data_IF_052839058491
#
_entry.id   IF_052839058491
#
_cell.length_a   1.000
_cell.length_b   1.000
_cell.length_c   1.000
_cell.angle_alpha   90.00
_cell.angle_beta   90.00
_cell.angle_gamma   90.00
#
_symmetry.space_group_name_H-M   'P 1'
#
loop_
_entity.id
_entity.type
_entity.pdbx_description
1 polymer ?
#
# COMPACT_ATOMS: atom_id res chain seq x y z
N UNK A 1 -30.52 -85.66 20.45
CA UNK A 1 -29.61 -86.70 20.06
C UNK A 1 -28.11 -86.43 19.86
N UNK A 2 -27.56 -86.67 20.39
CA UNK A 2 -25.69 -86.67 20.42
C UNK A 2 -25.37 -88.12 19.38
N UNK A 3 -24.02 -88.34 19.01
CA UNK A 3 -22.82 -87.55 18.55
C UNK A 3 -22.51 -87.72 17.00
N UNK A 4 -21.30 -86.99 16.54
CA UNK A 4 -20.29 -87.35 16.51
C UNK A 4 -19.38 -86.39 16.61
N UNK A 5 -18.01 -87.11 16.99
CA UNK A 5 -16.97 -86.90 17.74
C UNK A 5 -15.58 -86.22 15.85
N UNK A 6 -14.56 -86.18 16.45
CA UNK A 6 -13.92 -86.06 15.71
C UNK A 6 -12.48 -85.03 15.97
N UNK A 7 -11.71 -85.52 16.94
CA UNK A 7 -10.56 -85.27 17.80
C UNK A 7 -9.35 -84.78 16.69
N UNK A 8 -8.53 -83.55 16.75
CA UNK A 8 -7.12 -84.06 17.43
C UNK A 8 -5.98 -83.08 16.93
N UNK A 9 -5.86 -82.64 18.14
CA UNK A 9 -3.95 -81.73 18.38
C UNK A 9 -3.57 -80.77 17.39
N UNK A 10 -2.69 -80.34 17.83
CA UNK A 10 -1.18 -79.58 17.87
C UNK A 10 -0.50 -78.89 17.08
N UNK A 11 -0.32 -77.48 17.45
CA UNK A 11 0.83 -76.74 17.91
C UNK A 11 1.71 -76.49 16.67
N UNK A 12 1.53 -74.86 16.26
CA UNK A 12 3.37 -74.15 16.60
C UNK A 12 3.36 -73.19 16.05
N UNK A 13 3.15 -71.87 16.58
CA UNK A 13 4.33 -70.86 16.72
C UNK A 13 3.70 -69.62 15.28
N UNK A 14 4.41 -68.53 16.02
CA UNK A 14 4.67 -67.34 15.43
C UNK A 14 4.08 -66.01 14.65
N UNK A 15 4.13 -64.78 14.86
CA UNK A 15 4.34 -64.14 14.59
C UNK A 15 3.14 -63.12 13.98
N UNK A 16 3.04 -61.79 14.16
CA UNK A 16 2.55 -60.63 13.60
C UNK A 16 1.50 -59.89 14.29
N UNK A 17 1.89 -58.99 15.31
CA UNK A 17 0.86 -58.06 15.70
C UNK A 17 0.21 -57.46 14.75
N UNK A 18 -0.93 -57.21 15.10
CA UNK A 18 -2.00 -56.26 14.64
C UNK A 18 -1.52 -54.84 14.40
N UNK A 19 -1.25 -54.40 13.31
CA UNK A 19 -1.84 -52.70 13.26
C UNK A 19 -2.79 -52.34 14.10
N UNK A 20 -2.40 -51.20 15.04
CA UNK A 20 -3.38 -50.68 16.08
C UNK A 20 -3.99 -49.17 14.71
N UNK A 21 -5.13 -48.68 15.02
CA UNK A 21 -5.64 -47.63 14.77
C UNK A 21 -5.02 -46.34 14.12
N UNK A 22 -4.96 -46.13 12.80
CA UNK A 22 -4.34 -45.06 12.03
C UNK A 22 -4.52 -43.55 13.11
N UNK A 23 -3.48 -42.73 13.33
CA UNK A 23 -3.74 -41.69 13.98
C UNK A 23 -5.05 -40.77 13.05
N UNK A 24 -5.32 -39.81 13.38
CA UNK A 24 -6.09 -38.67 12.57
C UNK A 24 -5.24 -38.09 11.99
N UNK A 25 -5.71 -37.51 10.76
CA UNK A 25 -4.89 -36.93 9.87
C UNK A 25 -5.12 -35.62 10.60
N UNK A 26 -3.88 -34.89 10.86
CA UNK A 26 -3.38 -33.49 11.22
C UNK A 26 -3.57 -32.64 9.46
N UNK A 27 -4.86 -32.18 10.15
CA UNK A 27 -5.62 -31.14 8.88
C UNK A 27 -4.43 -30.32 8.86
N UNK A 28 -3.23 -30.24 7.68
CA UNK A 28 -2.36 -29.46 7.34
C UNK A 28 -2.51 -27.78 7.49
N UNK A 29 -3.05 -27.22 8.72
CA UNK A 29 -2.70 -25.74 8.84
C UNK A 29 -2.62 -25.35 7.47
N UNK A 30 -2.98 -24.89 6.18
CA UNK A 30 -2.93 -23.73 4.89
C UNK A 30 -2.69 -22.66 5.90
N UNK A 31 -1.09 -22.75 5.86
CA UNK A 31 -0.38 -21.52 5.87
C UNK A 31 -0.54 -20.54 4.86
N UNK A 32 -1.83 -19.57 4.66
CA UNK A 32 -2.02 -18.79 3.53
C UNK A 32 -1.03 -17.75 4.55
N UNK A 33 -0.02 -17.19 3.49
CA UNK A 33 1.07 -16.31 4.14
C UNK A 33 0.22 -15.00 4.11
N UNK A 34 0.47 -14.24 5.09
CA UNK A 34 -0.34 -13.05 5.74
C UNK A 34 0.38 -12.28 4.72
N UNK A 35 -0.89 -11.70 3.89
CA UNK A 35 -0.29 -10.13 2.86
C UNK A 35 0.98 -9.45 3.22
N UNK A 36 1.49 -9.16 1.74
CA UNK A 36 3.05 -8.70 2.53
C UNK A 36 3.03 -7.15 2.90
N UNK A 37 3.92 -7.20 4.02
CA UNK A 37 3.24 -6.05 4.96
C UNK A 37 4.83 -5.22 4.39
N UNK A 38 4.64 -3.97 4.39
CA UNK A 38 5.50 -2.81 4.15
C UNK A 38 6.03 -2.46 5.52
N UNK A 39 7.30 -2.32 6.01
CA UNK A 39 8.36 -2.16 6.67
C UNK A 39 9.74 -1.04 6.18
N UNK A 40 9.46 0.21 7.05
CA UNK A 40 10.53 0.88 6.80
C UNK A 40 11.86 0.43 6.95
N UNK A 41 12.87 1.07 6.41
CA UNK A 41 14.43 0.67 6.10
C UNK A 41 15.20 0.74 7.45
N UNK A 42 14.53 2.09 8.42
CA UNK A 42 14.77 2.29 9.41
C UNK A 42 14.38 1.07 10.50
N UNK A 43 13.10 0.39 10.67
CA UNK A 43 12.94 -0.26 11.35
C UNK A 43 13.55 -1.72 11.39
N UNK A 44 13.88 -2.27 12.94
CA UNK A 44 14.34 -3.70 13.17
C UNK A 44 13.91 -4.53 11.95
N UNK A 45 14.84 -4.94 10.86
CA UNK A 45 14.32 -6.68 10.23
C UNK A 45 14.28 -7.44 11.38
N UNK A 46 13.05 -8.36 11.08
CA UNK A 46 12.56 -9.62 11.16
C UNK A 46 14.26 -10.50 10.62
N UNK A 47 14.43 -11.51 11.37
CA UNK A 47 15.85 -12.76 10.89
C UNK A 47 15.77 -13.28 9.78
N UNK A 48 14.66 -13.32 9.13
CA UNK A 48 14.14 -13.82 8.12
C UNK A 48 14.54 -12.88 6.87
N UNK A 49 14.59 -11.84 7.22
CA UNK A 49 14.42 -10.79 5.96
C UNK A 49 15.93 -11.11 5.38
N UNK A 50 16.64 -11.67 4.58
CA UNK A 50 17.65 -11.87 4.15
C UNK A 50 18.03 -11.63 2.55
N UNK A 51 16.67 -11.21 2.13
CA UNK A 51 17.10 -10.63 1.06
C UNK A 51 18.01 -9.23 0.92
N UNK A 52 18.53 -9.13 -0.49
CA UNK A 52 18.73 -8.03 -1.38
C UNK A 52 18.41 -7.68 -1.76
N UNK A 53 17.87 -5.92 -1.73
CA UNK A 53 16.63 -6.01 -3.10
C UNK A 53 16.80 -6.02 -4.58
N UNK A 54 16.29 -6.67 -5.31
CA UNK A 54 16.36 -7.24 -6.23
C UNK A 54 16.37 -5.89 -7.55
N UNK A 55 15.55 -5.39 -6.96
CA UNK A 55 15.09 -3.86 -7.58
C UNK A 55 14.28 -2.95 -6.31
N UNK A 56 14.82 -1.90 -7.54
CA UNK A 56 14.36 -0.14 -6.87
C UNK A 56 13.17 0.22 -7.52
N UNK A 57 11.64 0.09 -6.51
CA UNK A 57 10.82 0.77 -7.14
C UNK A 57 10.51 2.02 -6.42
N UNK A 58 10.02 3.15 -7.40
CA UNK A 58 9.63 4.00 -7.00
C UNK A 58 8.23 4.64 -6.63
N UNK A 59 7.66 5.18 -5.97
CA UNK A 59 6.11 5.64 -5.27
C UNK A 59 6.22 6.99 -5.66
N UNK A 60 5.23 7.65 -6.74
CA UNK A 60 5.38 8.83 -6.65
C UNK A 60 3.75 9.51 -5.83
N UNK A 61 3.59 10.23 -4.99
CA UNK A 61 3.11 10.72 -3.52
C UNK A 61 2.12 12.11 -3.88
N UNK A 62 1.41 12.56 -4.95
CA UNK A 62 1.16 14.17 -4.98
C UNK A 62 0.55 13.99 -4.08
N UNK A 63 0.58 15.47 -2.78
CA UNK A 63 -0.20 16.13 -1.83
C UNK A 63 -0.84 17.07 -2.35
N UNK A 64 -2.65 16.40 -1.71
CA UNK A 64 -3.09 17.62 -2.18
C UNK A 64 -3.36 18.21 -0.32
N UNK A 65 -3.25 19.78 -0.22
CA UNK A 65 -3.37 20.26 1.22
C UNK A 65 -4.27 21.00 1.23
N UNK A 66 -5.76 21.06 2.19
CA UNK A 66 -6.05 22.35 2.70
C UNK A 66 -5.60 23.02 3.27
N UNK A 67 -6.66 24.24 3.51
CA UNK A 67 -6.44 25.26 4.48
C UNK A 67 -5.80 24.71 6.33
N UNK A 68 -4.69 25.29 6.44
CA UNK A 68 -4.06 24.25 7.48
C UNK A 68 -3.36 23.10 7.32
N UNK A 69 -4.12 22.64 6.62
CA UNK A 69 -3.44 21.11 6.36
C UNK A 69 -1.74 21.17 5.91
N UNK A 70 -1.39 20.15 6.41
CA UNK A 70 0.66 19.55 5.47
C UNK A 70 0.64 19.92 3.97
N UNK A 71 1.70 20.43 3.85
CA UNK A 71 2.27 20.21 2.42
C UNK A 71 3.30 18.95 2.09
N UNK A 72 3.40 18.97 0.87
CA UNK A 72 4.09 17.98 1.28
C UNK A 72 5.84 17.87 1.74
N UNK A 73 6.27 19.06 1.59
CA UNK A 73 7.87 19.22 2.30
C UNK A 73 7.60 19.35 3.68
N UNK A 74 6.44 19.32 4.18
CA UNK A 74 6.25 18.58 5.55
C UNK A 74 5.99 17.71 6.29
N UNK A 75 5.60 16.43 5.57
CA UNK A 75 5.28 15.93 5.58
C UNK A 75 6.54 14.70 5.06
N UNK A 76 7.43 14.96 4.42
CA UNK A 76 8.37 14.26 4.57
C UNK A 76 9.17 14.74 5.61
N UNK A 77 9.12 15.97 6.22
CA UNK A 77 9.70 16.31 7.10
C UNK A 77 9.43 15.66 8.73
N UNK A 78 7.99 15.51 8.73
CA UNK A 78 7.42 14.31 9.70
C UNK A 78 7.50 12.92 9.47
N UNK A 79 7.73 12.94 8.38
CA UNK A 79 7.85 11.30 8.40
C UNK A 79 9.54 10.44 9.03
N UNK A 80 10.57 11.53 8.35
CA UNK A 80 11.52 11.47 9.14
C UNK A 80 11.71 11.68 10.32
N UNK A 81 11.08 12.75 11.52
CA UNK A 81 11.09 12.95 12.62
C UNK A 81 10.36 11.52 13.23
N UNK A 82 9.57 10.58 12.65
CA UNK A 82 8.83 9.89 13.30
C UNK A 82 9.78 8.69 13.29
N UNK A 83 10.51 8.53 12.47
CA UNK A 83 11.30 7.72 12.55
C UNK A 83 13.01 7.75 13.10
N UNK A 84 12.93 8.52 13.96
CA UNK A 84 13.45 9.26 14.88
C UNK A 84 15.22 9.25 14.00
N UNK A 85 15.30 9.79 12.83
CA UNK A 85 16.34 10.39 11.70
C UNK A 85 17.12 11.68 12.63
N UNK A 86 17.59 12.08 13.25
CA UNK A 86 17.81 12.61 14.22
C UNK A 86 18.58 13.85 13.71
N UNK A 87 18.42 14.55 12.57
CA UNK A 87 19.16 15.55 11.66
C UNK A 87 18.10 17.06 12.35
N UNK A 88 18.78 17.98 12.23
CA UNK A 88 18.43 19.36 12.30
C UNK A 88 18.57 19.24 10.90
N UNK A 89 17.80 20.48 10.18
CA UNK A 89 17.30 20.71 8.44
C UNK A 89 18.29 20.63 8.20
N UNK A 90 19.08 20.31 6.77
CA UNK A 90 20.09 21.34 6.16
C UNK A 90 19.82 21.23 4.74
N UNK A 91 18.33 20.83 4.24
CA UNK A 91 17.81 21.09 3.10
C UNK A 91 18.15 20.13 2.09
N UNK A 92 19.37 19.45 2.07
CA UNK A 92 20.35 18.65 1.11
C UNK A 92 20.17 17.27 1.30
N UNK A 93 19.76 16.68 2.94
CA UNK A 93 19.57 15.22 2.96
C UNK A 93 18.55 14.65 1.84
N UNK A 94 18.67 13.95 1.41
CA UNK A 94 17.81 12.61 1.01
C UNK A 94 16.87 11.66 2.52
N UNK A 95 15.75 12.46 2.37
CA UNK A 95 15.14 12.10 3.53
C UNK A 95 14.91 10.11 3.09
N UNK A 96 15.71 9.28 3.93
CA UNK A 96 15.47 7.75 3.72
C UNK A 96 13.89 7.42 4.56
N UNK A 97 13.11 7.47 3.19
CA UNK A 97 11.45 6.91 2.85
C UNK A 97 11.57 5.75 2.56
N UNK A 98 12.48 5.05 2.33
CA UNK A 98 12.56 3.58 1.62
C UNK A 98 11.23 2.46 2.71
N UNK A 99 11.08 1.74 1.78
CA UNK A 99 10.31 0.84 2.56
C UNK A 99 10.78 -0.67 1.95
N UNK A 100 10.61 -1.80 2.69
CA UNK A 100 10.37 -3.03 2.09
C UNK A 100 9.57 -3.57 2.05
N UNK A 101 9.11 -4.06 1.13
CA UNK A 101 7.69 -4.87 1.21
C UNK A 101 8.05 -5.96 0.15
N UNK A 102 7.60 -7.53 0.69
CA UNK A 102 7.78 -8.72 0.02
C UNK A 102 9.02 -8.69 -0.86
N UNK A 103 10.34 -8.08 -0.47
CA UNK A 103 11.82 -8.50 -0.72
C UNK A 103 12.21 -7.16 -1.57
N UNK A 104 11.25 -6.16 -2.29
CA UNK A 104 11.48 -5.30 -3.39
C UNK A 104 11.46 -3.97 -1.83
N UNK A 105 12.50 -2.96 -2.69
CA UNK A 105 12.82 -1.89 -2.37
C UNK A 105 12.28 -0.71 -2.73
N UNK A 106 11.05 0.16 -1.74
CA UNK A 106 10.44 1.04 -2.53
C UNK A 106 11.02 2.37 -1.77
N UNK A 107 11.36 3.82 -2.90
CA UNK A 107 11.30 4.92 -2.53
C UNK A 107 10.04 5.75 -2.68
N UNK A 108 9.49 6.72 -1.35
CA UNK A 108 8.58 6.74 -1.38
C UNK A 108 8.94 8.73 -1.37
N UNK A 109 8.26 9.12 -2.53
CA UNK A 109 8.63 10.87 -2.99
C UNK A 109 7.37 11.29 -3.04
N UNK A 110 7.65 12.37 -2.50
CA UNK A 110 6.23 13.41 -2.34
C UNK A 110 6.69 14.65 -2.69
N UNK A 111 5.52 15.09 -3.59
CA UNK A 111 5.56 15.44 -4.61
C UNK A 111 4.48 16.82 -4.49
N UNK A 112 3.85 18.58 -4.84
CA UNK A 112 3.14 18.87 -4.91
C UNK A 112 2.10 18.44 -5.91
N UNK A 113 0.67 18.87 -6.01
CA UNK A 113 0.02 18.81 -7.42
C UNK A 113 0.88 19.52 -8.31
N UNK A 114 0.63 18.94 -9.66
CA UNK A 114 1.27 19.71 -11.02
C UNK A 114 1.31 18.82 -12.55
N UNK A 115 0.65 19.76 -13.08
CA UNK A 115 0.42 19.44 -14.19
C UNK A 115 1.83 19.64 -15.41
N UNK A 116 2.47 20.24 -14.60
CA UNK A 116 4.09 20.78 -15.58
C UNK A 116 4.61 19.02 -15.91
N UNK A 117 4.01 17.71 -14.71
CA UNK A 117 4.97 16.51 -15.46
C UNK A 117 4.24 16.33 -17.36
N UNK A 118 5.26 16.33 -17.61
CA UNK A 118 4.89 16.05 -18.98
C UNK A 118 4.30 14.48 -19.16
N UNK A 119 2.87 14.74 -19.93
CA UNK A 119 2.11 12.84 -19.89
C UNK A 119 3.12 11.63 -20.34
N UNK A 120 4.43 12.07 -21.36
CA UNK A 120 5.24 10.70 -21.44
C UNK A 120 5.86 10.83 -19.90
N UNK A 121 6.01 11.95 -19.24
CA UNK A 121 6.93 11.38 -18.00
C UNK A 121 5.81 10.19 -16.73
N UNK A 122 4.45 11.04 -16.45
CA UNK A 122 3.58 10.43 -15.98
C UNK A 122 3.44 9.24 -16.49
N UNK A 123 3.33 8.92 -17.59
CA UNK A 123 3.20 7.29 -18.67
C UNK A 123 4.08 6.69 -17.90
N UNK A 124 5.37 6.36 -17.40
CA UNK A 124 6.76 5.91 -17.04
C UNK A 124 6.54 5.77 -14.93
N UNK A 125 5.82 6.57 -14.72
CA UNK A 125 5.28 6.31 -13.01
C UNK A 125 4.60 5.41 -13.53
N UNK A 126 5.09 4.25 -12.79
CA UNK A 126 3.98 2.98 -11.98
C UNK A 126 2.86 3.33 -11.35
N UNK A 127 4.08 3.95 -10.05
CA UNK A 127 3.11 4.02 -8.80
C UNK A 127 2.98 5.41 -8.47
N UNK A 128 1.65 5.63 -8.48
CA UNK A 128 1.39 7.20 -8.27
C UNK A 128 0.03 7.08 -7.39
N UNK A 129 0.17 7.88 -6.24
CA UNK A 129 -0.58 7.56 -5.25
C UNK A 129 -0.91 9.01 -4.57
N UNK A 130 -1.77 9.51 -4.01
CA UNK A 130 -2.55 10.57 -3.71
C UNK A 130 -2.79 10.52 -2.67
N UNK A 131 -2.66 11.88 -1.33
CA UNK A 131 -2.91 12.21 -0.05
C UNK A 131 -3.46 13.55 -0.28
N UNK A 132 -4.41 13.81 0.91
CA UNK A 132 -5.53 14.90 0.74
C UNK A 132 -4.90 14.90 2.70
N UNK A 133 -4.45 16.22 2.81
CA UNK A 133 -4.16 16.38 4.23
C UNK A 133 -5.28 17.73 4.53
N UNK A 134 -5.42 17.62 6.16
CA UNK A 134 -6.24 18.47 6.35
C UNK A 134 -6.34 18.60 7.96
N UNK A 135 -6.69 20.17 8.62
CA UNK A 135 -6.29 20.30 9.82
C UNK A 135 -8.19 19.85 10.54
N UNK A 136 -7.84 19.14 11.43
CA UNK A 136 -8.77 18.39 11.94
C UNK A 136 -9.53 19.19 13.10
N UNK A 137 -8.59 20.24 13.61
CA UNK A 137 -8.99 21.57 14.11
C UNK A 137 -9.70 22.85 13.58
N UNK A 138 -10.12 22.39 12.06
CA UNK A 138 -10.83 23.64 11.02
C UNK A 138 -11.76 22.81 10.48
N UNK A 139 -12.92 22.52 11.06
CA UNK A 139 -14.11 22.15 10.00
C UNK A 139 -14.07 22.88 8.26
N UNK A 140 -13.71 23.92 8.27
CA UNK A 140 -13.05 24.43 6.36
C UNK A 140 -12.40 24.08 6.03
N UNK A 141 -11.19 23.46 6.92
CA UNK A 141 -10.21 22.53 5.89
C UNK A 141 -10.49 20.76 6.06
N UNK A 142 -11.59 20.53 6.80
CA UNK A 142 -12.21 19.34 6.23
C UNK A 142 -13.39 19.76 5.03
N UNK A 143 -14.43 20.69 5.08
CA UNK A 143 -14.87 20.86 3.75
C UNK A 143 -14.02 21.31 2.77
N UNK A 144 -13.07 22.25 2.90
CA UNK A 144 -12.00 22.08 1.45
C UNK A 144 -11.10 20.60 1.39
N UNK A 145 -11.27 19.49 2.08
CA UNK A 145 -10.54 18.76 1.40
C UNK A 145 -11.55 17.25 0.43
N UNK A 146 -12.79 17.88 1.43
CA UNK A 146 -14.13 16.54 0.56
C UNK A 146 -14.48 17.43 -0.23
N UNK A 147 -14.54 18.57 -0.51
CA UNK A 147 -14.95 19.04 -2.13
C UNK A 147 -13.72 18.95 -2.48
N UNK A 148 -12.51 19.21 -2.82
CA UNK A 148 -11.75 18.45 -3.67
C UNK A 148 -11.75 17.20 -4.31
N UNK A 149 -11.89 16.65 -3.11
CA UNK A 149 -11.51 14.91 -3.65
C UNK A 149 -12.84 14.82 -3.95
N UNK A 150 -14.51 15.22 -3.89
CA UNK A 150 -15.00 14.86 -4.36
C UNK A 150 -15.30 15.70 -6.37
N UNK A 151 -15.28 16.96 -6.36
CA UNK A 151 -14.25 17.39 -7.40
C UNK A 151 -13.47 16.43 -8.45
N UNK A 152 -12.37 15.79 -7.23
CA UNK A 152 -11.75 15.16 -8.21
C UNK A 152 -12.15 13.84 -8.71
N UNK A 153 -12.97 12.94 -8.06
CA UNK A 153 -13.79 11.95 -8.12
C UNK A 153 -14.75 12.48 -9.85
N UNK A 154 -15.72 13.72 -9.49
CA UNK A 154 -16.56 13.85 -10.57
C UNK A 154 -15.81 13.99 -12.18
N UNK A 155 -14.46 14.51 -11.74
CA UNK A 155 -13.44 14.48 -13.12
C UNK A 155 -13.06 13.30 -14.04
N UNK A 156 -13.15 11.79 -13.23
CA UNK A 156 -13.00 10.54 -13.57
C UNK A 156 -14.03 9.87 -14.04
N UNK A 157 -13.40 9.00 -15.00
CA UNK A 157 -14.26 8.20 -15.70
C UNK A 157 -14.98 6.40 -14.95
N UNK A 158 -16.50 7.40 -14.41
CA UNK A 158 -17.05 5.99 -13.44
C UNK A 158 -16.60 6.23 -12.00
N UNK A 159 -15.84 7.20 -12.03
CA UNK A 159 -15.33 7.62 -10.61
C UNK A 159 -14.00 6.97 -10.11
N UNK A 160 -13.52 6.48 -10.57
CA UNK A 160 -12.38 5.45 -10.62
C UNK A 160 -11.17 6.37 -10.91
N UNK A 161 -10.40 6.89 -10.01
CA UNK A 161 -9.36 7.93 -9.41
C UNK A 161 -8.28 6.94 -10.25
N UNK A 162 -7.17 7.73 -11.20
CA UNK A 162 -6.19 7.07 -11.91
C UNK A 162 -5.06 6.77 -10.61
N UNK A 163 -5.29 6.82 -8.97
CA UNK A 163 -4.20 6.61 -8.46
C UNK A 163 -4.13 5.17 -8.09
N UNK A 164 -2.68 4.56 -7.44
CA UNK A 164 -2.54 3.44 -7.01
C UNK A 164 -3.38 3.17 -5.61
N UNK A 165 -3.43 4.39 -4.78
CA UNK A 165 -3.71 4.75 -3.55
C UNK A 165 -4.16 6.18 -2.94
N UNK A 166 -4.71 6.29 -2.50
CA UNK A 166 -5.70 7.68 -2.21
C UNK A 166 -5.94 7.79 -0.47
N UNK A 167 -5.03 8.29 -0.19
CA UNK A 167 -4.95 8.46 1.63
C UNK A 167 -5.69 9.91 2.18
N UNK A 168 -6.38 10.03 2.94
CA UNK A 168 -6.82 11.07 3.96
C UNK A 168 -6.22 11.03 4.96
N UNK A 169 -5.29 12.13 4.89
CA UNK A 169 -4.30 12.38 6.16
C UNK A 169 -5.03 13.28 7.07
N UNK A 170 -5.34 13.31 8.30
CA UNK A 170 -5.84 14.50 9.48
C UNK A 170 -4.84 14.80 10.57
N UNK A 171 -4.30 15.99 10.72
CA UNK A 171 -3.62 16.53 11.66
C UNK A 171 -3.90 17.43 12.66
N UNK A 172 -3.70 17.31 13.96
CA UNK A 172 -3.94 18.34 14.96
C UNK A 172 -5.76 16.97 15.60
N UNK A 173 -6.04 17.77 16.43
CA UNK A 173 -7.39 17.38 16.87
C UNK A 173 -8.57 18.37 17.11
N UNK A 174 -9.72 18.41 16.78
CA UNK A 174 -10.51 19.05 16.76
C UNK A 174 -11.97 19.00 16.38
N UNK A 175 -13.47 19.83 16.10
CA UNK A 175 -14.54 19.51 15.65
C UNK A 175 -14.47 18.69 14.48
N UNK A 176 -13.86 18.34 13.56
CA UNK A 176 -14.18 17.36 12.99
C UNK A 176 -14.13 16.00 13.73
N UNK A 177 -14.84 15.13 13.53
CA UNK A 177 -14.32 13.87 14.78
C UNK A 177 -13.81 12.74 13.71
N UNK A 178 -12.94 11.83 13.88
CA UNK A 178 -11.94 11.52 13.16
C UNK A 178 -13.23 9.91 12.56
N UNK A 179 -14.18 9.47 13.80
CA UNK A 179 -14.76 8.86 13.04
C UNK A 179 -15.77 9.10 11.97
N UNK A 180 -16.28 10.46 11.65
CA UNK A 180 -16.66 10.93 10.27
C UNK A 180 -15.63 10.92 8.96
N UNK A 181 -14.37 11.33 9.35
CA UNK A 181 -13.21 11.19 8.37
C UNK A 181 -12.96 9.70 7.78
N UNK A 182 -13.11 8.83 8.05
CA UNK A 182 -12.72 8.10 8.62
C UNK A 182 -13.84 7.10 7.77
N UNK A 183 -15.12 7.27 8.31
CA UNK A 183 -16.50 7.09 7.23
C UNK A 183 -16.31 7.65 6.01
N UNK A 184 -15.86 8.22 5.84
CA UNK A 184 -15.66 9.08 4.41
C UNK A 184 -14.99 8.45 3.79
N UNK A 185 -13.86 8.15 4.03
CA UNK A 185 -12.09 7.04 3.21
C UNK A 185 -12.61 6.14 2.97
N UNK A 186 -13.16 5.63 4.40
CA UNK A 186 -13.68 4.07 3.86
C UNK A 186 -15.18 3.84 2.64
N UNK A 187 -15.95 4.92 2.64
CA UNK A 187 -16.82 4.81 1.87
C UNK A 187 -16.36 4.86 0.38
N UNK A 188 -15.28 5.40 0.59
CA UNK A 188 -14.37 6.32 -0.73
C UNK A 188 -13.73 4.98 -1.21
N UNK A 189 -12.90 4.12 -0.71
CA UNK A 189 -11.95 3.28 -1.12
C UNK A 189 -10.64 3.84 -0.28
N UNK A 190 -10.31 4.63 -0.05
CA UNK A 190 -9.41 5.71 0.60
C UNK A 190 -8.94 5.24 2.02
N UNK A 191 -7.75 5.31 1.90
CA UNK A 191 -7.19 5.19 3.23
C UNK A 191 -7.45 6.31 4.25
N UNK A 192 -7.52 6.32 5.86
CA UNK A 192 -7.62 7.41 6.67
C UNK A 192 -6.56 6.51 7.87
N UNK A 193 -5.85 8.20 7.74
CA UNK A 193 -5.18 7.97 8.68
C UNK A 193 -4.28 9.77 9.92
N UNK A 194 -4.47 9.79 10.67
CA UNK A 194 -4.56 10.60 12.12
C UNK A 194 -2.82 10.94 12.30
N UNK A 195 -2.28 11.62 12.47
CA UNK A 195 -0.96 12.15 12.58
C UNK A 195 -0.50 12.81 13.39
N UNK A 196 0.45 13.13 14.57
CA UNK A 196 0.96 13.93 14.86
C UNK A 196 1.50 15.07 14.31
N UNK A 197 1.09 16.76 14.11
CA UNK A 197 2.15 17.80 13.45
C UNK A 197 3.37 17.54 14.25
N UNK A 198 3.87 17.33 15.37
CA UNK A 198 4.79 17.44 16.43
C UNK A 198 6.04 16.30 15.76
N UNK A 199 5.52 15.10 16.02
CA UNK A 199 6.19 13.75 16.25
C UNK A 199 6.17 13.27 14.54
N UNK A 200 4.79 13.48 14.02
CA UNK A 200 4.74 12.82 12.62
C UNK A 200 4.16 11.55 12.61
N UNK A 201 4.43 10.54 14.27
CA UNK A 201 3.48 9.41 14.50
C UNK A 201 2.40 9.27 14.07
N UNK A 202 2.14 8.11 13.14
CA UNK A 202 1.26 7.60 12.49
C UNK A 202 1.14 7.65 10.63
N UNK A 203 2.57 8.50 10.73
CA UNK A 203 3.23 8.49 9.16
C UNK A 203 3.15 7.12 8.44
N UNK A 204 4.45 6.85 9.08
CA UNK A 204 5.04 5.83 8.75
C UNK A 204 4.33 4.27 8.32
N UNK A 205 3.59 3.89 9.01
CA UNK A 205 2.63 2.81 8.95
C UNK A 205 1.42 3.39 7.71
N UNK A 206 0.68 4.36 7.67
CA UNK A 206 -0.22 4.85 6.91
C UNK A 206 0.99 4.71 5.23
N UNK A 207 1.89 5.59 5.24
CA UNK A 207 2.84 4.94 4.01
C UNK A 207 2.86 3.62 3.67
N UNK A 208 3.38 3.06 4.73
CA UNK A 208 3.82 1.71 4.79
C UNK A 208 2.35 1.06 3.75
N UNK A 209 1.54 1.27 4.43
CA UNK A 209 0.13 0.65 3.41
C UNK A 209 -0.03 1.18 2.27
N UNK A 210 0.46 2.35 1.44
CA UNK A 210 -0.02 2.77 0.37
C UNK A 210 1.10 1.86 -0.59
N UNK A 211 2.35 1.90 0.43
CA UNK A 211 3.39 0.93 -0.61
C UNK A 211 2.77 -0.60 -0.75
N UNK A 212 2.07 -1.15 0.28
CA UNK A 212 1.13 -2.25 0.35
C UNK A 212 0.17 -2.82 -0.89
N UNK A 213 0.00 -0.98 -1.10
CA UNK A 213 -1.31 -1.29 -2.43
C UNK A 213 -0.54 -0.83 -3.51
N UNK A 214 0.60 -0.11 -3.73
CA UNK A 214 1.68 -0.35 -4.88
C UNK A 214 2.45 -1.78 -5.23
N UNK A 215 2.36 -2.33 -4.09
CA UNK A 215 2.64 -4.08 -4.35
C UNK A 215 2.10 -4.58 -5.07
N UNK A 216 0.78 -4.61 -4.65
CA UNK A 216 -0.42 -5.42 -4.91
C UNK A 216 -0.56 -5.49 -5.89
N UNK A 217 0.26 -4.24 -6.97
CA UNK A 217 -0.65 -4.06 -8.69
C UNK A 217 0.78 -3.73 -9.19
N UNK A 218 2.05 -4.43 -8.91
CA UNK A 218 3.17 -3.77 -8.97
C UNK A 218 3.32 -4.49 -10.36
N UNK A 219 3.39 -6.04 -10.76
CA UNK A 219 3.40 -6.93 -11.89
C UNK A 219 2.33 -6.57 -13.18
N UNK A 220 1.34 -6.29 -12.62
CA UNK A 220 0.30 -5.84 -13.78
C UNK A 220 1.19 -4.38 -14.08
N UNK A 221 1.50 -3.69 -13.41
CA UNK A 221 1.80 -2.14 -13.94
C UNK A 221 3.66 -2.08 -14.41
N UNK A 222 4.13 -3.04 -14.12
CA UNK A 222 4.82 -3.62 -15.04
C UNK A 222 5.25 -3.66 -16.19
N UNK A 223 4.32 -5.00 -16.74
CA UNK A 223 3.65 -5.22 -17.35
C UNK A 223 2.97 -4.38 -18.87
N UNK A 224 1.94 -3.43 -17.76
CA UNK A 224 1.85 -2.56 -18.71
C UNK A 224 3.06 -1.18 -19.49
N UNK A 225 3.97 -1.46 -18.47
CA UNK A 225 5.26 -0.47 -19.19
C UNK A 225 6.06 -0.80 -20.06
N UNK A 226 6.31 -2.16 -19.42
CA UNK A 226 7.08 -3.17 -20.57
C UNK A 226 6.44 -3.20 -21.94
N UNK A 227 5.66 -3.28 -21.83
CA UNK A 227 4.79 -3.31 -23.20
C UNK A 227 4.63 -1.83 -24.27
N UNK A 228 4.85 -0.96 -23.41
CA UNK A 228 5.09 0.08 -23.95
C UNK A 228 5.95 0.69 -24.48
N UNK A 229 7.21 0.25 -23.52
CA UNK A 229 8.64 0.26 -24.10
C UNK A 229 9.01 -0.80 -25.20
N UNK A 230 8.18 -1.99 -25.53
CA UNK A 230 8.35 -3.14 -26.24
C UNK A 230 7.37 -3.32 -27.45
N UNK A 231 6.63 -2.39 -27.49
CA UNK A 231 5.42 -2.78 -28.67
C UNK A 231 4.92 -1.41 -29.22
N UNK A 232 4.30 -1.77 -30.52
CA UNK A 232 3.99 -0.74 -31.61
C UNK A 232 3.07 0.47 -30.94
N UNK A 233 3.43 1.80 -31.37
CA UNK A 233 2.39 2.55 -30.88
C UNK A 233 0.93 2.48 -31.23
N UNK A 234 -0.22 2.25 -30.24
CA UNK A 234 -1.24 2.14 -30.21
C UNK A 234 -1.71 0.80 -29.34
N UNK A 235 -0.87 0.14 -28.32
CA UNK A 235 -0.83 -1.51 -27.67
C UNK A 235 -1.93 -1.02 -26.73
N UNK A 236 -3.16 -2.28 -26.33
CA UNK A 236 -4.00 -2.00 -24.98
C UNK A 236 -3.15 -1.42 -23.84
N UNK A 237 -2.18 -1.91 -23.44
CA UNK A 237 -1.42 -1.21 -22.49
C UNK A 237 -0.97 0.32 -22.46
N UNK A 238 -0.26 0.71 -23.71
CA UNK A 238 0.08 2.02 -23.79
C UNK A 238 -1.14 3.02 -23.86
N UNK A 239 -2.25 2.70 -24.10
CA UNK A 239 -3.79 3.19 -24.35
C UNK A 239 -4.21 3.67 -22.89
N UNK A 240 -3.99 2.73 -21.78
CA UNK A 240 -4.28 2.69 -20.62
C UNK A 240 -3.17 3.78 -20.11
N UNK A 241 -2.00 3.57 -20.27
CA UNK A 241 -1.61 4.76 -19.46
C UNK A 241 -1.21 5.89 -19.95
N UNK A 242 -1.57 6.17 -21.19
CA UNK A 242 -1.66 7.60 -21.96
C UNK A 242 -3.36 8.13 -21.17
N UNK A 243 -4.24 7.25 -20.90
CA UNK A 243 -5.25 7.74 -20.36
C UNK A 243 -5.15 8.15 -19.32
N UNK A 244 -4.22 7.23 -18.31
CA UNK A 244 -4.17 7.47 -16.41
C UNK A 244 -2.78 8.61 -16.46
N UNK A 245 -2.27 9.57 -17.64
CA UNK A 245 -1.52 10.31 -17.16
C UNK A 245 -2.46 11.40 -17.73
N UNK A 246 -2.99 11.59 -18.41
CA UNK A 246 -3.95 12.46 -19.20
C UNK A 246 -4.97 12.73 -18.06
N UNK A 247 -5.72 12.09 -17.73
CA UNK A 247 -6.36 12.13 -15.92
C UNK A 247 -5.49 12.70 -15.57
N UNK A 248 -4.33 12.69 -15.00
CA UNK A 248 -3.80 13.37 -13.99
C UNK A 248 -3.63 14.52 -14.14
N UNK A 249 -2.69 14.66 -15.37
CA UNK A 249 -3.00 16.04 -16.06
C UNK A 249 -4.02 16.89 -16.01
N UNK A 250 -4.90 16.90 -16.41
CA UNK A 250 -6.44 17.45 -16.15
C UNK A 250 -6.97 17.74 -14.31
N UNK A 251 -6.62 16.75 -13.91
CA UNK A 251 -6.70 16.74 -12.46
C UNK A 251 -6.19 18.25 -11.75
N UNK A 252 -4.98 18.21 -12.33
CA UNK A 252 -3.78 18.66 -11.25
C UNK A 252 -3.59 20.18 -12.59
N UNK A 253 -4.51 20.36 -13.35
CA UNK A 253 -3.98 21.76 -14.35
C UNK A 253 -4.64 22.91 -13.34
N UNK A 254 -5.68 22.56 -12.89
CA UNK A 254 -6.28 23.99 -11.55
C UNK A 254 -5.66 24.56 -10.36
N UNK A 255 -4.12 23.40 -10.50
CA UNK A 255 -3.27 23.66 -9.50
C UNK A 255 -1.95 24.53 -9.47
N UNK A 256 -1.69 24.54 -11.00
CA UNK A 256 -1.26 25.33 -11.47
C UNK A 256 -1.15 26.77 -12.16
N UNK A 257 -2.92 27.36 -11.76
CA UNK A 257 -3.33 28.47 -12.49
C UNK A 257 -3.15 29.74 -11.47
#
# INVERSE_FOLDING_TARGET
MLPRVGSMFRRRRRGGSKPGPSPPLTTGETDNPSPPRAIHTSDPRPSSFKLRPVDSQSIFVSVVNAKGGTNYQRLYWLLGREKEQGYEFDGYDEYDTRYLCDGYDYEVNFHPPSASYGTAYLCFMQHVCLVFTYDASSRESWDETVAAYERMRSQCEDGVLPFVGTMIAAMGEGPVSYEEAEAFANQRGSLFVKFSPVTGQGLGNAVGSLVEQAHAVRDQQTADTDGLRSEEPGSTASRKLLKRAEAIQALFAEYTS
#
